data_IF_362513671703
#
_entry.id   IF_362513671703
#
_cell.length_a   1.000
_cell.length_b   1.000
_cell.length_c   1.000
_cell.angle_alpha   90.00
_cell.angle_beta   90.00
_cell.angle_gamma   90.00
#
_symmetry.space_group_name_H-M   'P 1'
#
loop_
_entity.id
_entity.type
_entity.pdbx_description
1 polymer ?
#
# COMPACT_ATOMS: atom_id res chain seq x y z
N UNK A 1 12.12 12.48 5.70
CA UNK A 1 11.15 12.18 4.60
C UNK A 1 11.00 12.46 3.11
N UNK A 2 11.15 11.93 2.48
CA UNK A 2 10.67 13.32 1.45
C UNK A 2 9.30 13.59 1.25
N UNK A 3 9.00 14.94 0.93
CA UNK A 3 8.00 15.53 0.56
C UNK A 3 7.47 15.72 -1.11
N UNK A 4 6.28 14.63 -0.99
CA UNK A 4 5.48 14.49 -2.31
C UNK A 4 4.82 15.32 -2.36
N UNK A 5 5.03 16.25 -3.69
CA UNK A 5 4.00 17.62 -4.04
C UNK A 5 3.15 16.80 -4.36
N UNK A 6 1.82 16.92 -3.93
CA UNK A 6 0.54 17.10 -5.45
C UNK A 6 -0.36 17.86 -5.20
N UNK A 7 -1.11 18.03 -5.94
CA UNK A 7 -2.12 19.75 -6.92
C UNK A 7 -2.84 19.88 -5.20
N UNK A 8 -3.18 21.12 -5.24
CA UNK A 8 -4.26 21.57 -4.38
C UNK A 8 -6.11 20.61 -4.26
N UNK A 9 -6.24 21.03 -5.52
CA UNK A 9 -7.36 19.71 -6.04
C UNK A 9 -7.08 18.69 -5.46
N UNK A 10 -5.90 17.54 -5.87
CA UNK A 10 -6.27 16.32 -5.23
C UNK A 10 -6.03 16.32 -4.13
N UNK A 11 -5.21 17.30 -3.12
CA UNK A 11 -5.36 17.05 -1.25
C UNK A 11 -6.48 17.27 -1.17
N UNK A 12 -7.44 18.02 -1.28
CA UNK A 12 -8.59 18.34 -1.33
C UNK A 12 -9.62 17.36 -1.53
N UNK A 13 -9.05 16.48 -2.77
CA UNK A 13 -9.84 15.22 -3.13
C UNK A 13 -9.97 13.84 -1.99
N UNK A 14 -8.33 14.04 -1.61
CA UNK A 14 -7.66 12.81 -1.20
C UNK A 14 -8.51 13.10 0.70
N UNK A 15 -8.57 14.53 0.71
CA UNK A 15 -9.30 14.86 2.52
C UNK A 15 -10.77 14.38 2.09
N UNK A 16 -11.23 14.74 1.25
CA UNK A 16 -13.24 14.32 1.66
C UNK A 16 -13.21 13.01 1.51
N UNK A 17 -12.56 11.84 0.62
CA UNK A 17 -12.14 10.63 0.58
C UNK A 17 -11.90 9.95 1.86
N UNK A 18 -10.88 10.57 2.42
CA UNK A 18 -10.13 10.16 3.58
C UNK A 18 -10.91 10.14 5.22
N UNK A 19 -12.20 11.34 4.89
CA UNK A 19 -13.13 11.85 5.79
C UNK A 19 -14.12 10.35 5.87
N UNK A 20 -14.65 10.46 4.43
CA UNK A 20 -15.48 9.15 3.79
C UNK A 20 -15.41 7.74 4.66
N UNK A 21 -14.25 7.19 4.29
CA UNK A 21 -13.76 6.15 4.38
C UNK A 21 -12.95 6.21 5.72
N UNK A 22 -13.36 6.97 6.60
CA UNK A 22 -12.49 7.29 8.18
C UNK A 22 -11.04 6.84 7.81
N UNK A 23 -10.39 7.08 6.86
CA UNK A 23 -8.68 7.05 6.80
C UNK A 23 -8.20 8.44 7.43
N UNK A 24 -6.59 8.82 7.62
CA UNK A 24 -6.37 9.39 7.45
C UNK A 24 -5.47 10.21 6.22
N UNK A 25 -5.38 11.50 6.10
CA UNK A 25 -5.04 11.79 4.62
C UNK A 25 -3.96 11.09 3.79
N UNK A 26 -2.79 10.82 5.02
CA UNK A 26 -1.57 10.52 4.47
C UNK A 26 -1.75 8.84 3.99
N UNK A 27 -3.16 8.01 5.01
CA UNK A 27 -3.58 6.65 4.62
C UNK A 27 -4.32 6.60 3.41
N UNK A 28 -4.81 7.84 3.13
CA UNK A 28 -5.29 7.50 2.17
C UNK A 28 -4.95 7.42 0.76
N UNK A 29 -3.51 8.55 0.90
CA UNK A 29 -2.58 8.81 0.17
C UNK A 29 -1.80 7.74 -0.63
N UNK A 30 -1.40 7.00 1.07
CA UNK A 30 -1.06 5.68 0.70
C UNK A 30 -1.67 4.60 0.40
N UNK A 31 -3.28 4.38 0.54
CA UNK A 31 -3.74 3.44 -0.27
C UNK A 31 -3.86 3.32 -1.77
N UNK A 32 -3.56 4.30 -1.94
CA UNK A 32 -3.79 4.59 -3.86
C UNK A 32 -2.84 4.15 -4.62
N UNK A 33 -1.12 5.09 -3.51
CA UNK A 33 -0.02 4.45 -4.11
C UNK A 33 0.03 3.07 -4.04
N UNK A 34 -0.19 2.42 -3.05
CA UNK A 34 -0.20 1.05 -3.12
C UNK A 34 -1.02 0.48 -4.15
N UNK A 35 -2.04 0.27 -4.28
CA UNK A 35 -3.19 0.01 -5.44
C UNK A 35 -2.35 0.29 -6.97
N UNK A 36 -2.01 1.59 -6.76
CA UNK A 36 -1.45 1.72 -8.24
C UNK A 36 -0.26 1.18 -8.45
N UNK A 37 0.55 0.36 -7.65
CA UNK A 37 2.07 -0.36 -7.84
C UNK A 37 1.37 -1.24 -7.94
N UNK A 38 0.61 -2.01 -7.36
CA UNK A 38 0.32 -3.54 -7.21
C UNK A 38 -0.64 -3.88 -8.96
N UNK A 39 -1.42 -2.48 -9.46
CA UNK A 39 -1.89 -2.60 -10.28
C UNK A 39 -0.83 -2.76 -11.47
N UNK A 40 0.21 -1.82 -11.95
CA UNK A 40 1.14 -1.76 -12.30
C UNK A 40 1.64 -3.31 -12.74
N UNK A 41 1.73 -3.88 -11.46
CA UNK A 41 2.75 -5.39 -11.09
C UNK A 41 1.98 -6.37 -11.56
N UNK A 42 0.72 -6.31 -11.31
CA UNK A 42 -0.45 -7.38 -11.60
C UNK A 42 -1.30 -6.77 -12.59
N UNK A 43 -1.67 -6.55 -13.78
CA UNK A 43 -2.22 -5.77 -14.70
C UNK A 43 -3.90 -6.73 -14.97
N UNK A 44 -3.27 -8.02 -14.92
CA UNK A 44 -4.26 -9.46 -15.07
C UNK A 44 -5.41 -9.24 -13.86
N UNK A 45 -4.79 -8.56 -12.42
CA UNK A 45 -5.85 -8.04 -11.41
C UNK A 45 -7.11 -7.36 -11.58
N UNK A 46 -8.12 -7.75 -10.88
CA UNK A 46 -8.92 -6.21 -11.06
C UNK A 46 -9.02 -6.02 -9.37
N UNK A 47 -9.68 -4.69 -8.89
CA UNK A 47 -9.54 -4.04 -7.71
C UNK A 47 -9.97 -4.78 -6.76
N UNK A 48 -11.12 -5.72 -7.01
CA UNK A 48 -11.50 -6.46 -5.55
C UNK A 48 -10.02 -7.63 -5.19
N UNK A 49 -9.76 -8.17 -5.63
CA UNK A 49 -7.93 -9.22 -5.68
C UNK A 49 -7.06 -8.27 -5.33
N UNK A 50 -6.38 -6.97 -5.65
CA UNK A 50 -6.05 -5.87 -5.32
C UNK A 50 -5.90 -6.06 -4.00
N UNK A 51 -7.57 -5.61 -3.63
CA UNK A 51 -7.87 -5.71 -2.45
C UNK A 51 -7.17 -6.60 -1.33
N UNK A 52 -7.77 -7.79 -1.79
CA UNK A 52 -7.51 -9.02 -1.17
C UNK A 52 -5.55 -8.80 -0.47
N UNK A 53 -4.92 -8.64 -1.93
CA UNK A 53 -3.25 -8.95 -1.62
C UNK A 53 -3.04 -7.64 -0.32
N UNK A 54 -3.65 -6.64 -0.69
CA UNK A 54 -3.44 -5.43 0.23
C UNK A 54 -3.46 -6.34 2.21
N UNK A 55 -4.47 -6.95 2.13
CA UNK A 55 -5.15 -7.70 3.15
C UNK A 55 -4.43 -8.55 3.69
N UNK A 56 -4.12 -9.34 2.89
CA UNK A 56 -3.37 -10.71 3.14
C UNK A 56 -1.53 -9.97 3.23
N UNK A 57 -0.95 -9.06 2.71
CA UNK A 57 0.26 -8.25 2.83
C UNK A 57 0.09 -7.17 4.52
N UNK A 58 -0.97 -6.69 5.06
CA UNK A 58 -0.90 -6.30 6.16
C UNK A 58 -0.88 -7.39 7.66
N UNK A 59 -1.91 -8.16 6.97
CA UNK A 59 -1.63 -10.03 7.94
C UNK A 59 -0.35 -10.48 7.93
N UNK A 60 0.47 -10.09 7.08
CA UNK A 60 1.64 -10.57 6.83
C UNK A 60 2.50 -9.53 7.45
N UNK A 61 2.15 -8.71 8.41
CA UNK A 61 3.71 -7.69 8.67
C UNK A 61 3.60 -6.14 7.90
N UNK A 62 2.90 -6.01 6.72
CA UNK A 62 3.08 -4.88 5.78
C UNK A 62 3.25 -5.21 4.82
N UNK A 63 2.80 -4.55 3.83
CA UNK A 63 3.69 -4.68 2.07
C UNK A 63 4.93 -3.94 1.82
N UNK A 64 5.84 -5.19 1.91
CA UNK A 64 6.92 -4.76 1.11
C UNK A 64 6.81 -4.56 -0.33
N UNK A 65 6.39 -3.53 -0.81
CA UNK A 65 6.41 -3.79 -2.54
C UNK A 65 8.04 -3.59 -2.96
N UNK A 66 8.76 -3.94 -2.69
CA UNK A 66 10.17 -4.13 -3.42
C UNK A 66 10.44 -5.96 -3.28
N UNK A 67 9.88 -6.41 -2.36
CA UNK A 67 9.33 -7.66 -2.60
C UNK A 67 8.40 -8.32 -3.31
N UNK A 68 7.25 -7.17 -3.22
CA UNK A 68 6.07 -7.86 -4.49
C UNK A 68 6.99 -7.85 -6.10
N UNK A 69 7.61 -7.06 -6.07
CA UNK A 69 8.12 -6.59 -7.51
C UNK A 69 9.17 -7.87 -7.55
N UNK A 70 9.77 -8.47 -6.89
CA UNK A 70 10.78 -9.68 -6.57
C UNK A 70 9.97 -10.90 -6.76
N UNK A 71 8.93 -10.90 -6.70
CA UNK A 71 8.10 -11.92 -6.82
C UNK A 71 8.08 -12.40 -5.37
N UNK A 72 8.27 -12.09 -4.14
CA UNK A 72 8.66 -12.64 -3.04
C UNK A 72 7.30 -11.89 -1.91
N UNK A 73 6.27 -12.43 -1.83
CA UNK A 73 5.09 -12.29 -1.08
C UNK A 73 5.42 -12.86 0.04
N UNK A 74 6.24 -12.26 0.80
CA UNK A 74 6.32 -13.28 2.66
C UNK A 74 7.76 -13.79 3.14
N UNK A 75 8.34 -12.86 3.20
CA UNK A 75 9.77 -13.23 3.42
C UNK A 75 10.46 -11.91 4.38
N UNK A 76 9.54 -11.19 4.69
CA UNK A 76 10.01 -10.08 6.04
C UNK A 76 9.88 -11.01 7.71
N UNK A 77 9.69 -12.04 7.90
CA UNK A 77 9.48 -12.37 9.09
C UNK A 77 10.77 -13.53 9.78
N UNK A 78 12.14 -13.73 9.27
CA UNK A 78 13.07 -14.70 9.23
C UNK A 78 14.18 -13.64 9.79
N UNK A 79 13.95 -12.54 9.60
CA UNK A 79 15.48 -12.20 10.07
C UNK A 79 15.43 -11.32 12.00
N UNK A 80 14.69 -11.41 12.32
CA UNK A 80 14.79 -10.34 13.78
C UNK A 80 14.72 -11.55 14.73
N UNK A 81 14.79 -12.55 14.46
CA UNK A 81 14.38 -13.78 16.02
C UNK A 81 15.84 -14.28 16.43
N UNK A 82 17.00 -14.12 16.06
CA UNK A 82 18.61 -14.63 15.97
C UNK A 82 19.03 -13.00 16.60
N UNK A 83 18.72 -12.67 18.16
CA UNK A 83 19.87 -11.99 18.78
C UNK A 83 19.50 -12.89 20.39
N UNK A 84 20.00 -14.21 20.76
CA UNK A 84 20.95 -13.57 22.08
C UNK A 84 21.91 -13.37 22.06
#
# INVERSE_FOLDING_TARGET
MGIVKISEQMHENLRVAGNALSRSINAQAEHWMRVGMLTEIHPELNYREICQLLIRAELAGGLDIAGVVKGQLGKTDTIMAEKH
#
